data_IF_418033479662
#
_entry.id   IF_418033479662
#
_cell.length_a   1.000
_cell.length_b   1.000
_cell.length_c   1.000
_cell.angle_alpha   90.00
_cell.angle_beta   90.00
_cell.angle_gamma   90.00
#
_symmetry.space_group_name_H-M   'P 1'
#
loop_
_entity.id
_entity.type
_entity.pdbx_description
1 polymer ?
#
# COMPACT_ATOMS: atom_id res chain seq x y z
N UNK A 1 15.19 -3.20 -1.63
CA UNK A 1 13.95 -3.57 -2.27
C UNK A 1 14.05 -2.38 -4.02
N UNK A 2 13.80 -1.23 -3.36
CA UNK A 2 13.85 -0.17 -4.68
C UNK A 2 15.32 -0.19 -5.71
N UNK A 3 16.44 -0.84 -4.95
CA UNK A 3 17.65 -0.74 -5.85
C UNK A 3 17.66 -1.87 -6.05
N UNK A 4 17.31 -3.19 -5.75
CA UNK A 4 16.65 -4.76 -6.32
C UNK A 4 16.28 -4.69 -7.30
N UNK A 5 15.01 -4.29 -7.41
CA UNK A 5 14.11 -4.07 -8.54
C UNK A 5 14.73 -3.21 -9.92
N UNK A 6 15.44 -2.16 -9.26
CA UNK A 6 15.71 -1.47 -10.27
C UNK A 6 17.42 -2.40 -11.36
N UNK A 7 17.81 -3.26 -10.54
CA UNK A 7 18.52 -4.09 -11.10
C UNK A 7 18.17 -4.94 -12.35
N UNK A 8 17.19 -5.62 -11.58
CA UNK A 8 16.17 -6.85 -12.37
C UNK A 8 15.99 -5.40 -13.44
N UNK A 9 15.17 -4.45 -13.25
CA UNK A 9 14.90 -3.78 -14.79
C UNK A 9 15.81 -3.36 -15.62
N UNK A 10 17.23 -3.52 -15.29
CA UNK A 10 18.50 -3.14 -15.79
C UNK A 10 19.13 -4.37 -16.49
N UNK A 11 18.98 -5.68 -16.71
CA UNK A 11 19.70 -6.73 -16.31
C UNK A 11 18.04 -7.29 -17.67
N UNK A 12 16.80 -6.77 -17.46
CA UNK A 12 15.88 -7.10 -18.67
C UNK A 12 15.92 -6.11 -20.22
N UNK A 13 16.43 -4.99 -19.80
CA UNK A 13 16.53 -3.97 -20.60
C UNK A 13 18.07 -3.98 -21.63
N UNK A 14 18.74 -4.93 -20.61
CA UNK A 14 20.38 -4.84 -21.08
C UNK A 14 21.28 -3.78 -20.94
N UNK A 15 20.81 -2.95 -20.21
CA UNK A 15 21.83 -1.62 -19.64
C UNK A 15 23.16 -1.45 -18.63
N UNK A 16 23.77 -1.51 -18.57
CA UNK A 16 25.09 -1.32 -17.48
C UNK A 16 24.56 -0.13 -16.35
N UNK A 17 23.59 -0.58 -15.78
CA UNK A 17 22.91 0.54 -14.58
C UNK A 17 23.11 0.22 -12.95
N UNK A 18 24.32 1.01 -12.38
CA UNK A 18 24.43 0.55 -11.11
C UNK A 18 23.19 1.65 -9.98
N UNK A 19 22.61 0.54 -9.61
CA UNK A 19 21.42 1.44 -8.69
C UNK A 19 22.43 1.95 -7.01
N UNK A 20 23.35 2.21 -7.30
CA UNK A 20 24.34 3.05 -6.33
C UNK A 20 22.99 4.06 -5.43
N UNK A 21 23.98 3.89 -3.86
CA UNK A 21 23.46 4.70 -2.86
C UNK A 21 23.07 6.73 -3.22
N UNK A 22 23.60 6.83 -4.29
CA UNK A 22 23.78 8.10 -4.71
C UNK A 22 23.19 8.54 -5.83
N UNK A 23 22.97 7.05 -6.83
CA UNK A 23 21.92 7.52 -7.42
C UNK A 23 20.11 6.98 -6.64
N UNK A 24 19.95 6.42 -5.71
CA UNK A 24 18.84 6.61 -4.99
C UNK A 24 18.50 7.64 -4.61
N UNK A 25 19.26 8.51 -3.70
CA UNK A 25 18.62 9.65 -2.88
C UNK A 25 18.42 10.95 -3.97
N UNK A 26 19.05 10.85 -4.86
CA UNK A 26 18.98 11.78 -6.11
C UNK A 26 17.43 11.54 -6.85
N UNK A 27 17.65 9.87 -6.78
CA UNK A 27 16.19 9.33 -7.83
C UNK A 27 14.93 9.47 -6.70
N UNK A 28 14.93 9.36 -5.64
CA UNK A 28 14.18 9.98 -4.26
C UNK A 28 13.68 11.36 -4.14
N UNK A 29 15.25 12.11 -4.36
CA UNK A 29 15.11 13.58 -4.32
C UNK A 29 14.24 14.82 -5.95
N UNK A 30 14.11 13.70 -6.85
CA UNK A 30 13.86 14.17 -7.96
C UNK A 30 12.04 13.67 -8.03
N UNK A 31 11.98 12.61 -7.53
CA UNK A 31 10.35 11.80 -7.47
C UNK A 31 10.10 12.22 -6.51
N UNK A 32 10.15 13.01 -5.52
CA UNK A 32 9.48 13.42 -3.98
C UNK A 32 8.78 11.86 -3.41
N UNK A 33 9.81 11.14 -3.74
CA UNK A 33 9.73 10.08 -3.34
C UNK A 33 10.23 9.92 -1.45
N UNK A 34 9.43 10.42 -0.37
CA UNK A 34 9.39 10.36 0.71
C UNK A 34 8.64 8.50 1.18
N UNK A 35 9.80 8.30 2.00
CA UNK A 35 9.52 7.16 2.84
C UNK A 35 8.73 7.68 3.86
N UNK A 36 7.08 8.27 3.54
CA UNK A 36 6.16 8.18 4.33
C UNK A 36 6.05 7.08 4.43
N UNK A 37 5.72 6.36 5.33
CA UNK A 37 5.12 4.51 5.70
C UNK A 37 3.60 5.59 5.55
N UNK A 38 2.32 5.29 4.32
CA UNK A 38 1.81 5.73 4.40
C UNK A 38 0.65 4.27 5.32
N UNK A 39 1.01 4.64 6.49
CA UNK A 39 0.51 4.15 7.68
C UNK A 39 -1.20 4.17 7.23
N UNK A 40 -1.77 4.14 5.90
CA UNK A 40 -3.00 4.10 6.00
C UNK A 40 -3.94 2.94 7.10
N UNK A 41 -4.50 3.40 8.11
CA UNK A 41 -4.54 2.12 8.87
C UNK A 41 -3.65 1.66 9.84
N UNK A 42 -3.59 1.92 11.09
CA UNK A 42 -3.10 1.19 11.81
C UNK A 42 -3.55 -0.05 11.73
N UNK A 43 -2.76 -1.57 11.91
CA UNK A 43 -3.56 -2.48 11.62
C UNK A 43 -4.40 -3.15 13.13
N UNK A 44 -4.57 -2.17 14.25
CA UNK A 44 -5.11 -2.42 15.34
C UNK A 44 -6.36 -1.20 14.71
N UNK A 45 -7.88 -1.63 14.06
CA UNK A 45 -9.07 -1.33 14.65
C UNK A 45 -9.12 -1.70 15.68
N UNK A 46 -8.89 -1.01 16.68
CA UNK A 46 -9.64 -1.50 18.26
C UNK A 46 -11.08 -2.55 18.12
N UNK A 47 -10.62 -3.90 18.90
CA UNK A 47 -11.81 -4.35 18.94
C UNK A 47 -13.09 -4.08 19.08
N UNK A 48 -13.19 -3.24 19.92
CA UNK A 48 -14.63 -2.21 20.54
C UNK A 48 -15.20 -1.90 18.98
N UNK A 49 -14.47 -0.86 18.43
CA UNK A 49 -14.67 0.01 17.58
C UNK A 49 -15.14 -1.51 15.91
N UNK A 50 -14.83 -2.55 15.92
CA UNK A 50 -14.80 -3.57 15.07
C UNK A 50 -16.05 -4.14 15.55
N UNK A 51 -16.44 -4.45 16.86
CA UNK A 51 -17.98 -5.05 17.28
C UNK A 51 -19.40 -4.09 17.08
N UNK A 52 -18.71 -2.91 16.98
CA UNK A 52 -19.69 -1.41 17.42
C UNK A 52 -20.30 -1.59 15.69
N UNK A 53 -19.24 -2.01 14.93
CA UNK A 53 -19.60 -1.90 13.83
C UNK A 53 -20.22 -2.94 12.88
N UNK A 54 -19.57 -3.57 13.70
CA UNK A 54 -20.72 -5.32 13.45
C UNK A 54 -22.37 -4.98 14.00
N UNK A 55 -22.86 -4.72 14.61
CA UNK A 55 -24.05 -4.29 15.42
C UNK A 55 -24.41 -3.21 14.00
N UNK A 56 -23.99 -2.09 14.09
CA UNK A 56 -24.38 -1.17 13.02
C UNK A 56 -24.75 -1.71 11.31
N UNK A 57 -23.85 -2.52 11.10
CA UNK A 57 -24.38 -3.32 10.06
C UNK A 57 -25.28 -3.91 9.86
N UNK A 58 -25.75 -4.54 11.15
CA UNK A 58 -27.13 -5.40 10.86
C UNK A 58 -28.39 -4.52 10.75
N UNK A 59 -28.36 -3.57 11.45
CA UNK A 59 -29.13 -2.48 11.54
C UNK A 59 -29.02 -1.86 10.23
N UNK A 60 -28.14 -1.74 9.24
CA UNK A 60 -28.09 -0.81 7.87
C UNK A 60 -28.26 -2.15 7.04
N UNK A 61 -28.50 -3.50 6.99
CA UNK A 61 -29.11 -4.37 6.59
C UNK A 61 -30.70 -4.84 6.69
N UNK A 62 -31.27 -4.25 7.69
CA UNK A 62 -32.67 -4.36 8.11
C UNK A 62 -33.25 -4.03 6.85
N UNK A 63 -34.02 -4.80 6.04
CA UNK A 63 -35.09 -4.59 4.69
C UNK A 63 -34.02 -4.64 3.25
N UNK A 64 -32.93 -4.95 3.56
CA UNK A 64 -32.03 -5.46 2.69
C UNK A 64 -32.10 -6.89 2.10
N UNK A 65 -33.07 -7.27 1.48
CA UNK A 65 -33.13 -8.82 1.30
C UNK A 65 -32.59 -9.15 0.07
N UNK A 66 -31.46 -9.88 0.17
CA UNK A 66 -30.85 -10.46 -1.27
C UNK A 66 -31.67 -10.83 -2.39
N UNK A 67 -31.53 -9.33 -3.44
CA UNK A 67 -32.36 -10.23 -4.74
C UNK A 67 -32.27 -11.34 -5.13
N UNK A 68 -32.91 -12.63 -4.68
CA UNK A 68 -32.67 -14.10 -5.47
C UNK A 68 -33.11 -14.00 -7.22
N UNK A 69 -31.89 -13.92 -7.67
CA UNK A 69 -31.32 -13.62 -8.98
C UNK A 69 -31.93 -15.18 -9.87
#
# INVERSE_FOLDING_TARGET
MLQSKAREYAEIIGEDFKASIGWLEKFRKRNQIVFNTLSGESAETCAKTVEEWKLRLIDLCKGYFPDTI
#
